data_IF_072647947334
#
_entry.id   IF_072647947334
#
_cell.length_a   1.000
_cell.length_b   1.000
_cell.length_c   1.000
_cell.angle_alpha   90.00
_cell.angle_beta   90.00
_cell.angle_gamma   90.00
#
_symmetry.space_group_name_H-M   'P 1'
#
loop_
_entity.id
_entity.type
_entity.pdbx_description
1 polymer ?
#
# COMPACT_ATOMS: atom_id res chain seq x y z
N UNK A 1 -9.32 10.19 0.65
CA UNK A 1 -8.54 10.57 1.40
C UNK A 1 -7.92 12.00 1.92
N UNK A 2 -7.26 12.43 0.41
CA UNK A 2 -6.59 14.07 0.39
C UNK A 2 -7.34 14.73 -0.85
N UNK A 3 -7.23 15.90 -0.65
CA UNK A 3 -7.62 16.83 -1.80
C UNK A 3 -6.45 17.68 -2.41
N UNK A 4 -6.37 17.95 -3.65
CA UNK A 4 -5.77 19.10 -4.07
C UNK A 4 -6.37 21.05 -3.99
N UNK A 5 -5.42 21.66 -3.15
CA UNK A 5 -6.47 22.71 -2.96
C UNK A 5 -5.79 23.60 -3.63
N UNK A 6 -6.43 24.73 -4.37
CA UNK A 6 -5.51 26.35 -4.63
C UNK A 6 -6.41 27.19 -4.54
N UNK A 7 -5.95 27.93 -3.47
CA UNK A 7 -5.95 29.77 -3.38
C UNK A 7 -7.34 29.05 -1.92
N UNK A 8 -6.99 27.94 -0.89
CA UNK A 8 -8.54 27.31 0.30
C UNK A 8 -9.48 26.53 -0.65
N UNK A 9 -9.69 26.54 -1.98
CA UNK A 9 -10.65 25.41 -3.12
C UNK A 9 -10.05 24.38 -3.62
N UNK A 10 -10.93 23.37 -2.91
CA UNK A 10 -10.65 22.02 -3.96
C UNK A 10 -10.71 21.87 -5.43
N UNK A 11 -9.41 22.02 -6.21
CA UNK A 11 -9.38 21.47 -7.28
C UNK A 11 -11.02 20.69 -8.08
N UNK A 12 -11.22 20.77 -8.80
CA UNK A 12 -12.65 20.53 -9.67
C UNK A 12 -12.12 19.03 -9.50
N UNK A 13 -13.02 17.95 -9.34
CA UNK A 13 -12.71 16.50 -9.48
C UNK A 13 -12.19 16.08 -11.09
N UNK A 14 -13.29 16.66 -11.91
CA UNK A 14 -13.15 16.70 -13.69
C UNK A 14 -11.20 16.69 -14.25
N UNK A 15 -10.39 17.83 -13.34
CA UNK A 15 -9.53 18.36 -13.52
C UNK A 15 -8.47 17.29 -13.30
N UNK A 16 -8.49 16.54 -11.37
CA UNK A 16 -7.73 15.85 -11.44
C UNK A 16 -8.15 14.24 -12.17
N UNK A 17 -8.96 14.11 -12.85
CA UNK A 17 -9.14 13.31 -13.79
C UNK A 17 -8.36 13.32 -14.87
N UNK A 18 -8.40 15.01 -15.68
CA UNK A 18 -7.25 15.37 -16.61
C UNK A 18 -5.89 14.95 -16.14
N UNK A 19 -5.57 15.78 -15.21
CA UNK A 19 -4.51 15.23 -14.79
C UNK A 19 -3.97 13.91 -14.78
N UNK A 20 -4.54 12.63 -14.37
CA UNK A 20 -4.09 11.42 -14.44
C UNK A 20 -4.18 10.67 -15.51
N UNK A 21 -5.10 11.13 -16.35
CA UNK A 21 -5.10 10.63 -17.79
C UNK A 21 -3.88 11.35 -18.84
N UNK A 22 -3.63 12.68 -18.42
CA UNK A 22 -2.21 13.17 -18.69
C UNK A 22 -0.90 12.47 -18.92
N UNK A 23 -0.94 12.27 -17.83
CA UNK A 23 0.05 11.20 -16.68
C UNK A 23 0.24 10.05 -17.54
N UNK A 24 -0.97 9.39 -17.49
CA UNK A 24 -0.94 8.63 -18.47
C UNK A 24 -1.00 8.43 -20.03
N UNK A 25 -0.57 9.65 -20.65
CA UNK A 25 -0.21 9.63 -21.82
C UNK A 25 1.45 10.46 -22.27
N UNK A 26 2.47 10.34 -20.64
CA UNK A 26 3.32 10.73 -21.00
C UNK A 26 3.16 12.48 -20.77
N UNK A 27 2.50 12.56 -20.92
CA UNK A 27 2.50 14.63 -20.83
C UNK A 27 2.37 15.01 -18.90
N UNK A 28 3.55 14.74 -18.69
CA UNK A 28 3.71 15.32 -17.34
C UNK A 28 3.73 16.68 -16.75
N UNK A 29 4.02 17.68 -17.71
CA UNK A 29 4.09 18.91 -17.75
C UNK A 29 3.00 19.91 -17.96
N UNK A 30 1.88 19.15 -18.67
CA UNK A 30 0.68 19.60 -18.83
C UNK A 30 0.03 19.62 -17.33
N UNK A 31 0.18 18.10 -17.03
CA UNK A 31 -0.04 17.28 -15.96
C UNK A 31 0.32 18.18 -14.33
N UNK A 32 1.27 18.58 -14.59
CA UNK A 32 1.80 19.50 -13.43
C UNK A 32 1.24 20.55 -13.40
N UNK A 33 1.18 21.29 -14.30
CA UNK A 33 0.02 23.22 -14.40
C UNK A 33 -1.11 22.59 -13.59
N UNK A 34 -2.31 21.51 -14.07
CA UNK A 34 -3.07 21.51 -13.25
C UNK A 34 -3.16 21.40 -11.72
N UNK A 35 -2.32 20.91 -11.24
CA UNK A 35 -1.68 20.68 -9.70
C UNK A 35 -0.88 21.62 -9.71
N UNK A 36 -0.68 22.90 -9.95
CA UNK A 36 0.48 23.92 -9.65
C UNK A 36 0.60 24.91 -8.84
N UNK A 37 1.04 25.04 -8.06
CA UNK A 37 0.58 26.01 -6.49
C UNK A 37 -0.59 24.96 -5.92
N UNK A 38 -0.60 23.98 -5.96
CA UNK A 38 -1.74 23.22 -5.42
C UNK A 38 -1.26 22.71 -3.72
N UNK A 39 -1.67 22.80 -2.53
CA UNK A 39 -1.81 22.00 -1.67
C UNK A 39 -2.14 20.49 -1.55
N UNK A 40 -1.31 19.84 -0.98
CA UNK A 40 -2.18 18.56 -1.00
C UNK A 40 -2.37 18.26 0.61
N UNK A 41 -4.23 18.40 0.70
CA UNK A 41 -4.69 18.56 2.07
C UNK A 41 -5.36 16.88 2.40
N UNK A 42 -4.93 16.26 3.59
CA UNK A 42 -6.06 15.35 4.14
C UNK A 42 -7.17 15.68 4.57
N UNK A 43 -7.97 14.86 4.07
CA UNK A 43 -9.63 14.87 4.40
C UNK A 43 -10.45 13.80 5.04
N UNK A 44 -9.09 13.11 5.42
CA UNK A 44 -9.76 11.58 6.16
C UNK A 44 -10.59 12.05 7.41
N UNK A 45 -10.03 13.07 8.15
CA UNK A 45 -10.63 13.31 9.73
C UNK A 45 -11.87 14.41 9.55
N UNK A 46 -11.96 14.70 8.39
CA UNK A 46 -12.78 15.86 8.64
C UNK A 46 -13.95 15.78 7.56
N UNK A 47 -13.87 14.54 7.73
CA UNK A 47 -15.20 13.90 6.23
C UNK A 47 -16.42 14.36 7.22
N UNK A 48 -17.16 14.57 6.43
CA UNK A 48 -18.60 15.60 6.63
C UNK A 48 -18.53 16.58 8.05
N UNK A 49 -17.26 16.96 7.99
CA UNK A 49 -17.34 18.26 9.48
C UNK A 49 -17.34 19.63 8.52
N UNK A 50 -17.73 20.71 9.56
CA UNK A 50 -17.34 21.96 9.26
C UNK A 50 -16.26 22.33 9.48
N UNK A 51 -15.49 23.75 9.00
CA UNK A 51 -14.15 23.97 9.21
C UNK A 51 -13.78 24.02 10.70
N UNK A 52 -14.43 24.63 11.54
CA UNK A 52 -14.53 24.80 13.19
C UNK A 52 -14.53 23.14 13.97
N UNK A 53 -14.87 22.72 12.85
CA UNK A 53 -15.52 21.55 13.92
C UNK A 53 -14.21 20.90 14.51
N UNK A 54 -14.13 20.50 16.27
CA UNK A 54 -12.64 19.88 16.86
C UNK A 54 -13.32 18.59 17.57
N UNK A 55 -13.70 17.40 16.65
CA UNK A 55 -14.00 16.74 17.30
C UNK A 55 -14.16 15.73 16.39
N UNK A 56 -12.61 15.42 15.54
CA UNK A 56 -12.07 14.38 14.33
C UNK A 56 -12.84 13.00 15.03
N UNK A 57 -12.99 11.92 14.50
CA UNK A 57 -12.94 11.09 14.91
C UNK A 57 -11.59 9.96 14.42
N UNK A 58 -11.02 9.60 15.25
CA UNK A 58 -9.53 9.06 15.04
C UNK A 58 -9.69 7.39 14.48
N UNK A 59 -9.64 7.21 13.51
CA UNK A 59 -9.92 5.39 13.41
C UNK A 59 -8.78 4.65 14.02
N UNK A 60 -8.56 3.82 15.18
CA UNK A 60 -7.49 3.07 15.70
C UNK A 60 -7.72 1.65 14.98
N UNK A 61 -9.35 1.24 14.83
CA UNK A 61 -8.82 0.00 14.12
C UNK A 61 -10.60 -0.30 13.67
N UNK A 62 -10.45 -0.89 11.91
CA UNK A 62 -11.20 -0.72 11.30
C UNK A 62 -11.20 -2.27 10.39
N UNK A 63 -12.24 -2.81 9.95
CA UNK A 63 -12.03 -4.21 9.00
C UNK A 63 -11.24 -4.28 7.88
N UNK A 64 -11.23 -3.37 7.49
CA UNK A 64 -10.03 -2.95 5.94
C UNK A 64 -8.84 -3.55 7.31
N UNK A 65 -7.92 -2.90 7.74
CA UNK A 65 -6.94 -3.55 8.32
C UNK A 65 -6.93 -4.73 8.95
N UNK A 66 -7.46 -5.03 9.26
CA UNK A 66 -7.66 -6.55 10.32
C UNK A 66 -7.75 -7.70 9.22
N UNK A 67 -8.44 -7.11 7.85
CA UNK A 67 -8.29 -7.69 6.55
C UNK A 67 -6.68 -7.95 6.07
N UNK A 68 -6.48 -6.99 5.70
CA UNK A 68 -5.17 -6.90 4.92
C UNK A 68 -4.02 -7.45 5.89
N UNK A 69 -4.10 -7.21 7.24
CA UNK A 69 -2.84 -8.04 7.88
C UNK A 69 -3.60 -9.42 8.53
N UNK A 70 -5.09 -10.09 7.96
CA UNK A 70 -5.39 -11.62 7.81
C UNK A 70 -4.46 -11.69 6.52
N UNK A 71 -5.03 -11.23 5.40
CA UNK A 71 -3.81 -11.56 4.18
C UNK A 71 -2.78 -11.57 4.19
N UNK A 72 -1.87 -10.98 4.89
CA UNK A 72 -0.54 -10.37 5.43
C UNK A 72 0.12 -11.95 6.09
N UNK A 73 -1.07 -12.32 6.92
CA UNK A 73 -0.78 -13.97 7.93
C UNK A 73 -0.45 -15.15 6.90
N UNK A 74 -1.73 -15.08 6.15
CA UNK A 74 -1.87 -16.16 5.13
C UNK A 74 -0.57 -16.40 3.90
N UNK A 75 -0.03 -14.97 3.87
CA UNK A 75 1.49 -15.41 2.69
C UNK A 75 2.00 -16.10 3.68
N UNK A 76 2.68 -16.08 4.98
CA UNK A 76 3.43 -17.00 5.59
C UNK A 76 2.82 -18.49 6.53
N UNK A 77 1.29 -18.55 6.33
CA UNK A 77 0.60 -19.16 6.95
C UNK A 77 0.95 -20.55 6.29
N UNK A 78 1.72 -21.67 6.93
CA UNK A 78 2.64 -22.86 6.51
C UNK A 78 1.44 -24.28 7.49
N UNK A 79 1.40 -25.11 6.58
CA UNK A 79 0.35 -26.23 7.52
C UNK A 79 1.07 -27.65 6.85
N UNK A 80 1.33 -28.52 7.94
CA UNK A 80 1.81 -29.99 7.28
C UNK A 80 0.58 -30.53 6.39
N UNK A 81 1.25 -31.23 5.67
CA UNK A 81 0.32 -32.36 5.16
C UNK A 81 0.68 -33.62 4.88
N UNK A 82 0.73 -34.79 5.49
CA UNK A 82 1.67 -35.73 5.72
C UNK A 82 2.89 -35.53 5.47
N UNK A 83 3.56 -35.14 5.96
CA UNK A 83 4.70 -34.82 5.77
C UNK A 83 5.45 -33.73 4.95
N UNK A 84 4.43 -32.56 3.91
CA UNK A 84 4.55 -31.96 3.19
C UNK A 84 4.39 -30.53 3.36
N UNK A 85 5.23 -29.55 4.19
CA UNK A 85 4.82 -27.86 4.47
C UNK A 85 3.95 -27.34 3.26
N UNK A 86 3.18 -26.76 3.47
CA UNK A 86 2.51 -26.21 2.42
C UNK A 86 1.86 -25.11 2.61
N UNK A 87 1.99 -23.95 1.96
CA UNK A 87 0.95 -23.04 1.88
C UNK A 87 -0.01 -22.63 1.37
N UNK A 88 -0.93 -21.67 1.92
CA UNK A 88 -2.27 -21.09 0.59
C UNK A 88 -2.23 -19.82 0.72
N UNK A 89 -1.33 -19.27 -0.33
CA UNK A 89 -1.43 -18.26 -0.91
C UNK A 89 -3.13 -17.21 -1.29
N UNK A 90 -3.06 -18.04 -1.98
CA UNK A 90 -4.73 -17.73 -2.91
C UNK A 90 -6.26 -17.44 -1.53
N UNK A 91 -5.66 -17.68 -0.48
CA UNK A 91 -6.30 -17.28 0.87
C UNK A 91 -5.96 -15.98 0.91
N UNK A 92 -4.90 -15.40 0.71
CA UNK A 92 -4.40 -13.90 0.97
C UNK A 92 -4.90 -13.11 -0.02
N UNK A 93 -4.80 -14.21 -1.58
CA UNK A 93 -5.52 -13.06 -2.58
C UNK A 93 -6.84 -13.15 -2.54
N UNK A 94 -7.68 -13.54 -2.53
CA UNK A 94 -9.08 -14.04 -2.31
C UNK A 94 -9.29 -12.82 -0.94
N UNK A 95 -8.83 -12.32 0.19
CA UNK A 95 -9.00 -11.50 1.10
C UNK A 95 -8.98 -10.28 0.47
N UNK A 96 -7.61 -10.02 0.06
CA UNK A 96 -7.60 -8.54 -0.77
C UNK A 96 -8.07 -8.05 -2.26
N UNK A 97 -8.65 -9.24 -2.94
CA UNK A 97 -8.82 -8.79 -3.94
C UNK A 97 -11.05 -8.73 -3.89
N UNK A 98 -11.31 -10.32 -3.97
CA UNK A 98 -12.93 -10.03 -4.13
C UNK A 98 -13.60 -10.54 -3.03
N UNK A 99 -13.03 -11.12 -2.07
CA UNK A 99 -13.96 -11.98 -0.75
C UNK A 99 -14.15 -13.31 -0.99
N UNK A 100 -13.08 -14.28 -2.37
CA UNK A 100 -13.98 -15.35 -2.35
C UNK A 100 -13.15 -16.47 -1.44
N UNK A 101 -12.51 -15.72 0.07
CA UNK A 101 -12.28 -16.33 0.85
C UNK A 101 -13.34 -16.59 1.83
N UNK A 102 -14.48 -15.91 1.92
CA UNK A 102 -15.58 -15.72 2.93
C UNK A 102 -17.01 -16.64 2.29
N UNK A 103 -17.11 -16.85 0.99
CA UNK A 103 -17.54 -17.70 0.53
C UNK A 103 -17.16 -17.90 -1.20
N UNK A 104 -17.65 -19.37 -1.75
CA UNK A 104 -17.16 -18.83 -3.57
C UNK A 104 -18.22 -18.76 -4.24
N UNK A 105 -19.26 -18.38 -3.76
CA UNK A 105 -20.44 -17.87 -4.95
C UNK A 105 -20.04 -16.91 -5.30
N UNK A 106 -20.50 -16.82 -6.63
CA UNK A 106 -19.90 -15.82 -8.08
C UNK A 106 -20.79 -14.29 -7.65
N UNK A 107 -21.67 -14.70 -6.77
CA UNK A 107 -22.71 -13.05 -6.76
C UNK A 107 -22.73 -12.78 -5.24
N UNK A 108 -20.95 -12.97 -4.57
CA UNK A 108 -21.35 -13.02 -3.45
C UNK A 108 -21.23 -11.47 -2.75
N UNK A 109 -21.86 -10.90 -1.30
CA UNK A 109 -21.73 -9.42 -1.63
C UNK A 109 -20.54 -9.33 -0.67
N UNK A 110 -19.31 -10.83 -0.20
CA UNK A 110 -18.38 -9.96 0.46
C UNK A 110 -17.28 -9.84 -0.56
N UNK A 111 -16.51 -8.34 -0.63
CA UNK A 111 -15.87 -8.07 -1.07
C UNK A 111 -14.60 -8.10 -0.70
N UNK A 112 -13.27 -8.39 -0.80
CA UNK A 112 -11.82 -8.22 -0.65
C UNK A 112 -11.80 -6.50 -0.56
N UNK A 113 -10.54 -5.99 0.14
CA UNK A 113 -10.32 -4.46 0.49
C UNK A 113 -10.14 -3.65 -1.02
N UNK A 114 -10.01 -4.42 -2.02
CA UNK A 114 -9.27 -3.64 -3.05
C UNK A 114 -10.72 -3.66 -3.71
N UNK A 115 -11.34 -5.08 -3.62
CA UNK A 115 -13.02 -5.51 -4.46
C UNK A 115 -13.97 -4.27 -3.55
N UNK A 116 -13.32 -3.40 -2.69
CA UNK A 116 -14.89 -2.53 -1.86
C UNK A 116 -14.68 -1.35 -3.15
N UNK A 117 -13.72 -0.99 -3.77
CA UNK A 117 -13.41 -0.22 -4.72
C UNK A 117 -13.28 -0.74 -6.43
N UNK A 118 -13.78 -1.89 -6.51
CA UNK A 118 -13.51 -2.06 -7.84
C UNK A 118 -12.37 -2.79 -8.20
N UNK A 119 -11.69 -2.19 -7.87
CA UNK A 119 -10.30 -3.44 -8.24
C UNK A 119 -9.44 -4.61 -7.90
N UNK A 120 -10.65 -5.61 -7.54
CA UNK A 120 -10.69 -6.59 -7.16
C UNK A 120 -10.68 -7.66 -8.52
N UNK A 121 -11.04 -7.38 -9.34
CA UNK A 121 -10.89 -7.98 -10.69
C UNK A 121 -10.39 -8.92 -11.19
N UNK A 122 -10.34 -9.47 -12.41
CA UNK A 122 -9.15 -10.41 -13.31
C UNK A 122 -8.26 -9.64 -13.73
N UNK A 123 -8.53 -8.15 -14.25
CA UNK A 123 -7.26 -7.74 -14.68
C UNK A 123 -6.41 -6.58 -13.71
N UNK A 124 -7.09 -6.54 -12.42
CA UNK A 124 -6.16 -5.56 -11.74
C UNK A 124 -6.23 -5.79 -10.32
N UNK A 125 -7.18 -7.13 -9.46
CA UNK A 125 -6.71 -7.64 -9.11
C UNK A 125 -5.53 -7.93 -8.67
N UNK A 126 -4.64 -8.11 -7.19
CA UNK A 126 -3.36 -8.31 -6.59
C UNK A 126 -3.34 -10.32 -7.81
N UNK A 127 -2.07 -10.14 -8.22
CA UNK A 127 -1.87 -11.77 -8.70
C UNK A 127 -0.06 -11.41 -8.44
N UNK A 128 -0.22 -13.38 -8.28
CA UNK A 128 1.80 -13.05 -7.59
C UNK A 128 1.95 -14.90 -8.86
N UNK A 129 2.79 -14.69 -9.79
CA UNK A 129 2.93 -16.19 -10.59
C UNK A 129 4.18 -16.36 -10.47
N UNK A 130 4.70 -17.12 -11.43
CA UNK A 130 6.22 -17.41 -11.67
C UNK A 130 6.67 -16.07 -12.40
N UNK A 131 6.16 -15.12 -13.26
CA UNK A 131 7.20 -14.92 -13.76
C UNK A 131 5.66 -13.22 -13.69
N UNK A 132 6.24 -12.36 -12.92
CA UNK A 132 5.57 -11.08 -12.44
C UNK A 132 5.98 -9.89 -13.08
N UNK A 133 5.11 -9.07 -13.96
CA UNK A 133 5.52 -8.18 -14.68
C UNK A 133 5.82 -7.14 -14.01
N UNK A 134 6.54 -6.10 -14.23
CA UNK A 134 6.60 -4.23 -13.69
C UNK A 134 5.90 -3.68 -14.66
N UNK A 135 5.06 -2.76 -14.13
CA UNK A 135 4.40 -1.90 -15.25
C UNK A 135 4.55 -0.64 -14.92
N UNK A 136 4.89 0.73 -15.68
CA UNK A 136 4.82 1.44 -15.25
C UNK A 136 3.34 2.59 -14.87
N UNK A 137 3.76 2.84 -13.44
CA UNK A 137 2.73 3.29 -12.57
C UNK A 137 1.55 4.08 -13.34
N UNK A 138 1.78 4.96 -14.36
CA UNK A 138 1.09 5.86 -15.42
C UNK A 138 0.71 5.42 -16.37
N UNK A 139 1.42 4.56 -17.76
CA UNK A 139 0.97 3.90 -18.50
C UNK A 139 0.44 2.95 -18.44
N UNK A 140 0.81 1.90 -17.34
CA UNK A 140 0.05 0.66 -17.33
C UNK A 140 1.01 -0.47 -18.50
N UNK A 141 2.14 -0.28 -18.78
CA UNK A 141 2.86 -0.60 -20.60
C UNK A 141 4.28 -1.52 -19.24
N UNK A 142 4.18 -2.26 -19.79
CA UNK A 142 5.46 -3.95 -19.21
C UNK A 142 6.76 -2.78 -19.14
N UNK A 143 7.47 -2.45 -17.74
CA UNK A 143 8.50 -2.03 -17.95
C UNK A 143 9.60 -3.04 -18.06
N UNK A 144 9.86 -3.94 -17.04
CA UNK A 144 10.49 -5.06 -16.51
C UNK A 144 9.82 -6.45 -16.65
N UNK A 145 9.88 -7.51 -15.74
CA UNK A 145 9.71 -8.31 -15.67
C UNK A 145 10.39 -9.31 -14.05
N UNK A 146 10.28 -9.71 -13.40
CA UNK A 146 10.52 -10.63 -12.35
C UNK A 146 10.14 -12.05 -12.12
N UNK A 147 11.30 -12.78 -12.17
CA UNK A 147 10.98 -14.30 -12.76
C UNK A 147 11.32 -14.31 -11.25
N UNK A 148 10.68 -15.41 -10.69
CA UNK A 148 10.41 -16.24 -9.49
C UNK A 148 10.42 -17.89 -9.47
N UNK A 149 10.23 -18.20 -10.49
CA UNK A 149 10.36 -19.69 -10.84
C UNK A 149 11.27 -20.31 -10.10
N UNK A 150 10.25 -21.40 -9.42
CA UNK A 150 11.31 -22.23 -8.27
C UNK A 150 11.39 -21.34 -7.04
N UNK A 151 11.67 -20.25 -7.12
CA UNK A 151 11.84 -19.31 -5.72
C UNK A 151 10.61 -19.11 -5.13
N UNK A 152 9.93 -19.84 -4.27
CA UNK A 152 9.04 -20.37 -3.05
C UNK A 152 8.96 -18.82 -2.41
N UNK A 153 10.24 -18.44 -1.22
CA UNK A 153 10.30 -17.10 -0.53
C UNK A 153 9.90 -16.19 -1.54
N UNK A 154 10.99 -15.91 -2.74
CA UNK A 154 10.31 -14.90 -3.36
C UNK A 154 9.10 -14.72 -3.71
N UNK A 155 8.26 -15.66 -3.82
CA UNK A 155 6.68 -15.44 -4.25
C UNK A 155 5.95 -14.90 -2.91
N UNK A 156 6.33 -15.05 -2.17
CA UNK A 156 5.96 -14.92 -0.79
C UNK A 156 5.56 -13.31 -0.28
N UNK A 157 7.53 -13.00 -0.54
CA UNK A 157 7.71 -11.90 -0.13
C UNK A 157 7.28 -10.79 -1.29
N UNK A 158 7.39 -11.14 -2.24
CA UNK A 158 6.51 -10.17 -3.66
C UNK A 158 5.01 -10.17 -3.12
N UNK A 159 4.30 -11.09 -2.36
CA UNK A 159 2.88 -11.38 -2.31
C UNK A 159 2.55 -10.31 -0.80
N UNK A 160 3.60 -10.32 -0.14
CA UNK A 160 3.48 -9.25 1.57
C UNK A 160 3.45 -8.10 0.79
N UNK A 161 4.88 -7.41 -0.20
CA UNK A 161 4.99 -6.66 -1.03
C UNK A 161 3.82 -5.88 -1.31
N UNK A 162 3.22 -6.38 -2.12
CA UNK A 162 2.10 -5.89 -2.50
C UNK A 162 0.88 -5.92 -1.81
N UNK A 163 0.52 -6.66 -1.09
CA UNK A 163 -0.41 -6.67 0.54
C UNK A 163 0.15 -4.95 1.09
N UNK A 164 1.58 -4.92 1.69
CA UNK A 164 1.81 -3.66 2.07
C UNK A 164 1.66 -2.45 1.68
N UNK A 165 2.07 -2.51 0.52
CA UNK A 165 1.37 -1.23 -0.83
C UNK A 165 -0.21 -1.02 -0.59
N UNK A 166 -1.19 -2.36 -0.44
CA UNK A 166 -1.96 -2.24 -0.17
C UNK A 166 -2.41 -1.51 1.33
N UNK A 167 -2.07 -2.06 2.82
CA UNK A 167 -1.87 -0.89 3.68
C UNK A 167 -2.00 0.17 3.37
N UNK A 168 -0.46 0.46 2.42
CA UNK A 168 -0.54 2.00 2.36
C UNK A 168 -1.46 3.16 2.05
N UNK A 169 -2.18 2.95 0.76
CA UNK A 169 -3.07 3.38 0.47
C UNK A 169 -4.34 3.37 1.22
N UNK A 170 -4.68 2.34 1.36
CA UNK A 170 -6.34 1.94 1.94
C UNK A 170 -5.76 2.60 3.77
N UNK A 171 -5.15 2.35 4.53
CA UNK A 171 -4.65 2.82 5.84
C UNK A 171 -4.24 4.28 5.77
N UNK A 172 -3.31 4.64 5.11
CA UNK A 172 -3.01 6.31 4.33
C UNK A 172 -3.79 6.86 5.57
N UNK A 173 -2.67 7.68 6.43
CA UNK A 173 -3.19 8.41 7.69
C UNK A 173 -3.50 8.10 8.90
N UNK A 174 -3.36 6.74 8.96
CA UNK A 174 -4.31 6.05 10.15
C UNK A 174 -3.32 5.54 11.12
N UNK A 175 -1.70 6.23 11.23
CA UNK A 175 -0.44 6.08 11.91
C UNK A 175 0.05 4.66 11.64
N UNK A 176 -0.38 3.70 10.70
CA UNK A 176 0.40 2.30 10.93
C UNK A 176 1.35 1.77 10.04
N UNK A 177 2.16 2.94 8.89
CA UNK A 177 2.08 2.60 8.05
C UNK A 177 3.72 2.13 8.57
N UNK A 178 4.61 3.39 9.58
CA UNK A 178 5.97 2.88 9.92
C UNK A 178 5.69 1.56 10.84
N UNK A 179 5.04 1.20 11.09
CA UNK A 179 4.88 -0.07 11.70
C UNK A 179 5.03 -1.25 10.99
N UNK A 180 4.02 -1.17 10.27
CA UNK A 180 3.91 -2.23 9.59
C UNK A 180 5.45 -2.14 8.82
N UNK A 181 6.37 -1.36 7.98
CA UNK A 181 7.48 -1.85 7.45
C UNK A 181 8.56 -2.04 8.27
N UNK A 182 8.32 -1.55 10.05
CA UNK A 182 9.19 -2.23 11.12
C UNK A 182 9.03 -4.10 10.98
N UNK A 183 7.58 -4.51 11.08
CA UNK A 183 7.28 -6.02 11.65
C UNK A 183 7.74 -6.39 10.37
N UNK A 184 7.36 -5.77 9.02
CA UNK A 184 8.07 -6.70 7.91
C UNK A 184 9.53 -6.69 7.65
N UNK A 185 10.21 -5.62 7.85
CA UNK A 185 11.85 -5.66 8.25
C UNK A 185 12.30 -6.70 9.25
N UNK A 186 11.81 -6.98 10.19
CA UNK A 186 11.95 -7.69 11.61
C UNK A 186 11.48 -8.97 11.23
N UNK A 187 10.82 -9.38 10.24
CA UNK A 187 10.13 -10.33 10.04
C UNK A 187 10.70 -11.00 8.59
N UNK A 188 11.82 -10.33 7.89
CA UNK A 188 12.69 -10.73 6.78
C UNK A 188 13.58 -10.42 7.41
N UNK A 189 14.11 -10.06 8.60
CA UNK A 189 15.77 -9.87 9.14
C UNK A 189 16.23 -8.87 8.23
N UNK A 190 15.82 -7.67 7.44
CA UNK A 190 16.52 -6.76 6.54
C UNK A 190 16.26 -5.44 7.04
N UNK A 191 16.74 -4.81 7.89
CA UNK A 191 16.39 -3.45 7.97
C UNK A 191 16.43 -2.28 6.93
N UNK A 192 16.95 -2.76 5.29
CA UNK A 192 16.84 -1.73 4.57
C UNK A 192 16.04 -1.70 4.01
N UNK A 193 15.12 -3.21 4.40
CA UNK A 193 13.04 -2.60 3.62
C UNK A 193 11.92 -1.25 4.49
N UNK A 194 12.97 -0.74 5.73
CA UNK A 194 12.03 0.04 6.63
C UNK A 194 13.38 1.35 5.95
N UNK A 195 14.45 1.33 6.20
CA UNK A 195 15.11 2.10 5.57
C UNK A 195 14.78 2.93 4.29
N UNK A 196 15.18 2.18 3.35
CA UNK A 196 14.54 2.35 1.65
C UNK A 196 13.44 2.91 1.88
N UNK A 197 12.27 2.68 2.60
CA UNK A 197 10.87 2.86 2.30
C UNK A 197 10.72 4.32 2.99
N UNK A 198 10.83 4.58 4.22
CA UNK A 198 11.41 5.93 4.88
C UNK A 198 11.95 6.91 4.41
N UNK A 199 12.92 6.74 3.80
CA UNK A 199 14.36 7.41 3.24
C UNK A 199 13.80 8.35 2.12
N UNK A 200 12.87 7.36 1.18
CA UNK A 200 12.83 7.91 -0.33
C UNK A 200 11.73 9.27 0.26
N UNK A 201 11.04 9.32 1.21
CA UNK A 201 10.13 10.72 1.58
C UNK A 201 10.98 11.95 1.50
N UNK A 202 12.35 11.90 1.81
CA UNK A 202 12.96 12.91 2.29
C UNK A 202 13.65 13.43 0.90
N UNK A 203 13.99 14.73 0.81
CA UNK A 203 14.87 15.71 -0.47
C UNK A 203 15.91 14.44 -0.52
N UNK A 204 16.90 14.83 -2.05
CA UNK A 204 17.99 13.93 -2.29
C UNK A 204 18.85 14.16 -1.46
N UNK A 205 19.49 15.17 -0.91
CA UNK A 205 21.02 15.18 0.26
C UNK A 205 20.41 15.01 1.26
N UNK A 206 19.65 14.59 1.54
CA UNK A 206 19.20 13.71 3.33
C UNK A 206 18.41 12.21 3.16
N UNK A 207 18.10 11.37 2.02
CA UNK A 207 17.66 10.21 1.28
C UNK A 207 18.84 9.52 1.94
N UNK A 208 20.19 8.92 2.21
CA UNK A 208 21.21 8.34 2.25
C UNK A 208 21.46 8.61 3.91
N UNK A 209 21.83 9.95 4.75
CA UNK A 209 21.98 9.89 5.78
C UNK A 209 20.49 9.31 6.93
N UNK A 210 19.51 9.65 6.32
CA UNK A 210 18.16 8.91 6.72
C UNK A 210 18.25 7.38 6.73
N UNK A 211 18.62 6.94 5.40
CA UNK A 211 18.82 5.69 5.16
C UNK A 211 19.77 5.00 6.12
N UNK A 212 20.66 5.33 6.09
CA UNK A 212 21.92 5.21 6.93
C UNK A 212 21.53 5.05 8.31
N UNK A 213 20.82 6.07 9.23
CA UNK A 213 20.68 6.10 10.37
C UNK A 213 19.02 4.88 10.61
N UNK A 214 18.51 4.57 9.77
CA UNK A 214 17.19 3.75 9.66
C UNK A 214 17.99 2.20 9.36
N UNK A 215 18.78 1.82 8.91
CA UNK A 215 19.76 0.58 9.43
C UNK A 215 19.86 0.06 10.44
N UNK A 216 19.92 0.91 11.47
CA UNK A 216 20.71 0.34 12.74
C UNK A 216 18.67 0.40 13.60
N UNK A 217 18.54 -0.51 14.13
CA UNK A 217 17.29 -1.08 14.62
C UNK A 217 16.46 -0.10 16.01
N UNK A 218 17.86 0.47 16.89
CA UNK A 218 17.76 0.91 17.62
C UNK A 218 17.37 2.52 17.90
N UNK A 219 17.45 2.77 16.39
CA UNK A 219 16.63 4.44 15.86
C UNK A 219 15.40 4.37 15.18
N UNK A 220 14.68 2.69 15.70
CA UNK A 220 13.22 2.75 14.83
C UNK A 220 12.31 3.08 16.14
N UNK A 221 13.03 3.37 17.51
CA UNK A 221 12.03 3.58 18.54
C UNK A 221 12.63 5.04 19.43
N UNK A 222 11.92 5.71 20.23
CA UNK A 222 11.58 7.16 20.72
C UNK A 222 12.26 6.52 21.96
N UNK A 223 13.50 7.37 21.98
CA UNK A 223 14.89 6.81 22.78
C UNK A 223 14.74 7.76 24.09
N UNK A 224 13.44 7.75 24.58
CA UNK A 224 13.24 8.39 26.09
C UNK A 224 13.93 8.32 27.07
N UNK A 225 14.68 6.81 27.22
CA UNK A 225 15.37 6.73 28.79
C UNK A 225 16.51 6.58 28.35
N UNK A 226 17.43 7.16 26.61
CA UNK A 226 18.59 7.26 26.73
C UNK A 226 18.99 8.59 26.54
N UNK A 227 19.99 8.39 27.78
CA UNK A 227 21.17 9.66 28.03
C UNK A 227 21.62 9.68 27.09
#
# INVERSE_FOLDING_TARGET
SYSYLRDGEPIPEEMIKEMLMLKSENDFRTANLITENADTVVWKYSWNKDVYDMDPNYIIYRAAGIHLLLAEVYTYWAFDRNGIILTFTSNAVNIVNNGANYSAAGNRPQLGVRGRVGFGGTTDGIKVGNINYVHDPFTNEVVDYIDLTGNFIGLQELLEEKIIEEKARELAFEGERFYDLMRVAKRRNDPSFLAEKVSAKYPSGQREQIYNLLMEERNWYINYFDE
#
